data_IF_085412807809
#
_entry.id   IF_085412807809
#
_cell.length_a   1.000
_cell.length_b   1.000
_cell.length_c   1.000
_cell.angle_alpha   90.00
_cell.angle_beta   90.00
_cell.angle_gamma   90.00
#
_symmetry.space_group_name_H-M   'P 1'
#
loop_
_entity.id
_entity.type
_entity.pdbx_description
1 polymer ?
#
# COMPACT_ATOMS: atom_id res chain seq x y z
N UNK A 1 -7.43 -8.87 25.51
CA UNK A 1 -6.48 -9.53 24.50
C UNK A 1 -6.46 -11.63 24.45
N UNK A 2 -6.53 -11.75 23.68
CA UNK A 2 -6.68 -13.68 23.93
C UNK A 2 -5.58 -14.41 23.88
N UNK A 3 -5.76 -15.18 24.13
CA UNK A 3 -4.20 -15.93 24.49
C UNK A 3 -3.51 -15.89 23.20
N UNK A 4 -1.92 -15.85 23.57
CA UNK A 4 -1.08 -15.52 22.14
C UNK A 4 -1.49 -14.52 21.05
N UNK A 5 -1.64 -13.58 21.49
CA UNK A 5 -2.05 -12.35 20.87
C UNK A 5 -1.40 -11.70 21.50
N UNK A 6 -0.14 -10.92 21.28
CA UNK A 6 0.30 -9.48 21.03
C UNK A 6 -0.38 -8.28 21.32
N UNK A 7 -1.23 -8.06 20.50
CA UNK A 7 -2.17 -7.08 20.17
C UNK A 7 -3.75 -7.78 19.83
N UNK A 8 -4.65 -6.83 19.81
CA UNK A 8 -6.05 -7.06 19.48
C UNK A 8 -6.51 -6.24 18.42
N UNK A 9 -6.28 -6.55 17.39
CA UNK A 9 -6.43 -5.56 16.09
C UNK A 9 -6.16 -5.81 14.48
N UNK A 10 -7.22 -6.28 13.98
CA UNK A 10 -7.82 -7.04 12.93
C UNK A 10 -6.34 -6.56 11.77
N UNK A 11 -6.16 -5.68 11.61
CA UNK A 11 -4.84 -5.08 10.84
C UNK A 11 -3.66 -5.73 10.68
N UNK A 12 -3.15 -6.26 11.74
CA UNK A 12 -2.20 -7.16 12.48
C UNK A 12 -1.92 -8.12 12.13
N UNK A 13 -1.08 -8.59 10.80
CA UNK A 13 -0.63 -10.04 10.21
C UNK A 13 0.13 -9.93 9.88
N UNK A 14 0.66 -10.77 8.24
CA UNK A 14 2.09 -11.75 7.80
C UNK A 14 2.27 -9.94 6.92
N UNK A 15 1.68 -8.75 6.62
CA UNK A 15 2.08 -8.24 5.93
C UNK A 15 1.58 -6.71 7.25
N UNK A 16 2.77 -5.83 7.55
CA UNK A 16 2.52 -4.24 8.48
C UNK A 16 3.77 -3.51 8.07
N UNK A 17 2.90 -2.18 7.98
CA UNK A 17 4.01 -1.09 7.20
C UNK A 17 4.99 -0.80 8.28
N UNK A 18 5.38 -2.15 9.04
CA UNK A 18 6.99 -1.75 9.52
C UNK A 18 8.17 -2.12 8.67
N UNK A 19 7.34 -3.56 7.68
CA UNK A 19 8.19 -4.38 6.89
C UNK A 19 9.22 -3.56 6.01
N UNK A 20 8.23 -2.40 5.51
CA UNK A 20 8.92 -1.75 4.97
C UNK A 20 10.48 -1.25 5.35
N UNK A 21 10.38 -1.01 6.68
CA UNK A 21 11.70 -0.51 7.16
C UNK A 21 12.44 -2.20 7.48
N UNK A 22 11.77 -2.71 8.15
CA UNK A 22 11.99 -4.12 8.97
C UNK A 22 13.24 -4.73 7.52
N UNK A 23 12.50 -4.91 6.27
CA UNK A 23 13.34 -5.41 5.24
C UNK A 23 15.05 -4.96 5.10
N UNK A 24 14.37 -3.34 5.53
CA UNK A 24 15.86 -2.88 4.87
C UNK A 24 16.96 -2.16 5.82
N UNK A 25 16.56 -1.89 7.33
CA UNK A 25 17.63 -2.36 8.25
C UNK A 25 18.17 -4.07 8.43
N UNK A 26 17.46 -4.74 8.08
CA UNK A 26 17.83 -6.43 8.69
C UNK A 26 18.85 -6.46 7.29
N UNK A 27 18.80 -6.59 6.33
CA UNK A 27 19.73 -6.21 5.22
C UNK A 27 21.09 -5.41 5.62
N UNK A 28 20.98 -4.34 6.39
CA UNK A 28 21.83 -3.15 6.29
C UNK A 28 22.53 -4.10 7.72
N UNK A 29 22.26 -4.99 8.74
CA UNK A 29 22.44 -5.84 9.49
C UNK A 29 23.31 -6.74 9.55
N UNK A 30 22.82 -7.60 8.65
CA UNK A 30 23.68 -8.51 8.34
C UNK A 30 24.82 -8.36 7.26
N UNK A 31 24.46 -6.91 6.36
CA UNK A 31 26.19 -6.54 6.08
C UNK A 31 26.70 -6.16 7.06
N UNK A 32 26.62 -5.86 8.07
CA UNK A 32 27.36 -5.11 8.76
C UNK A 32 27.85 -3.59 8.93
N UNK A 33 28.56 -2.83 9.52
CA UNK A 33 29.38 -1.62 9.26
C UNK A 33 27.95 -0.26 9.30
N UNK A 34 26.72 -0.58 10.15
CA UNK A 34 25.55 0.59 10.07
C UNK A 34 26.00 1.68 10.55
N UNK A 35 25.88 2.66 9.55
CA UNK A 35 26.00 4.05 10.06
C UNK A 35 24.84 5.11 10.09
N UNK A 36 25.04 5.78 10.55
CA UNK A 36 23.78 6.97 11.04
C UNK A 36 23.26 7.15 9.70
N UNK A 37 23.93 7.16 8.57
CA UNK A 37 23.58 7.53 7.62
C UNK A 37 23.14 6.61 6.57
N UNK A 38 23.22 5.11 6.37
CA UNK A 38 23.28 4.30 5.69
C UNK A 38 22.08 4.00 6.85
N UNK A 39 21.31 4.51 8.12
CA UNK A 39 19.98 3.68 8.73
C UNK A 39 18.91 5.07 8.37
N UNK A 40 19.63 6.17 8.19
CA UNK A 40 18.52 7.26 7.25
C UNK A 40 18.09 7.24 6.13
N UNK A 41 19.09 6.95 5.39
CA UNK A 41 19.01 6.12 3.89
C UNK A 41 17.83 5.31 3.59
N UNK A 42 18.05 4.06 4.50
CA UNK A 42 16.79 3.35 4.90
C UNK A 42 15.34 3.70 5.06
N UNK A 43 15.87 4.29 6.15
CA UNK A 43 14.52 5.11 6.48
C UNK A 43 13.62 6.02 5.74
N UNK A 44 14.43 6.74 5.22
CA UNK A 44 14.08 7.68 3.97
C UNK A 44 13.40 6.77 2.87
N UNK A 45 14.23 6.06 2.52
CA UNK A 45 13.70 4.80 1.26
C UNK A 45 12.15 4.44 1.96
N UNK A 46 11.87 3.75 2.77
CA UNK A 46 10.86 3.31 3.33
C UNK A 46 9.75 4.25 3.55
N UNK A 47 10.16 5.36 4.19
CA UNK A 47 8.98 6.66 4.03
C UNK A 47 7.99 6.80 2.48
N UNK A 48 8.81 6.37 1.45
CA UNK A 48 8.49 6.60 0.38
C UNK A 48 7.60 5.87 -0.21
N UNK A 49 7.79 4.75 0.15
CA UNK A 49 7.28 2.95 -0.92
C UNK A 49 5.83 2.82 0.14
N UNK A 50 5.07 2.22 -1.39
CA UNK A 50 3.57 1.85 -1.11
C UNK A 50 3.73 0.21 -0.52
N UNK A 51 2.99 0.10 0.86
CA UNK A 51 3.16 -1.15 1.29
C UNK A 51 2.55 -2.17 0.08
N UNK A 52 1.27 -1.76 -0.26
CA UNK A 52 0.23 -2.43 -0.88
C UNK A 52 1.61 -3.11 -2.72
N UNK A 53 2.17 -2.30 -3.00
CA UNK A 53 2.87 -2.57 -4.38
C UNK A 53 4.41 -3.19 -3.38
N UNK A 54 5.27 -2.90 -2.58
CA UNK A 54 6.37 -4.23 -1.97
C UNK A 54 5.85 -5.51 -1.87
N UNK A 55 4.34 -5.05 -0.66
CA UNK A 55 4.72 -6.33 0.24
C UNK A 55 3.68 -7.15 -0.61
N UNK A 56 2.48 -6.71 -1.26
CA UNK A 56 1.31 -7.65 -2.22
C UNK A 56 1.37 -7.93 -3.19
N UNK A 57 2.02 -6.91 -4.12
CA UNK A 57 1.90 -6.88 -5.46
C UNK A 57 2.75 -8.33 -6.11
N UNK A 58 3.45 -8.19 -5.37
CA UNK A 58 4.36 -9.78 -5.98
C UNK A 58 3.46 -11.12 -5.88
N UNK A 59 2.22 -10.96 -5.09
CA UNK A 59 1.51 -12.30 -5.48
C UNK A 59 0.45 -12.23 -5.65
N UNK A 60 -0.17 -10.87 -6.15
CA UNK A 60 -1.55 -10.58 -7.21
C UNK A 60 -0.43 -10.85 -8.51
N UNK A 61 0.61 -10.20 -8.82
CA UNK A 61 1.94 -10.64 -10.17
C UNK A 61 1.79 -11.86 -10.64
N UNK A 62 1.83 -12.73 -9.75
CA UNK A 62 1.88 -14.56 -10.08
C UNK A 62 0.89 -15.30 -10.10
N UNK A 63 -0.73 -14.38 -9.43
CA UNK A 63 -1.49 -14.74 -10.05
C UNK A 63 -2.76 -14.57 -11.68
N UNK A 64 -2.05 -13.33 -11.43
CA UNK A 64 -1.97 -12.59 -13.51
C UNK A 64 -1.20 -13.04 -13.82
N UNK A 65 -0.25 -13.86 -14.00
CA UNK A 65 0.65 -14.53 -15.15
C UNK A 65 0.52 -15.92 -14.50
N UNK A 66 -0.19 -16.44 -14.23
CA UNK A 66 -0.57 -17.86 -13.80
C UNK A 66 -0.94 -18.48 -15.13
N UNK A 67 -1.74 -17.30 -16.16
CA UNK A 67 -1.67 -17.82 -17.82
C UNK A 67 -1.32 -16.71 -18.41
N UNK A 68 -1.45 -16.70 -20.24
CA UNK A 68 -1.16 -15.06 -20.77
C UNK A 68 -2.22 -14.86 -20.72
N UNK A 69 -1.51 -13.21 -20.91
CA UNK A 69 -2.31 -11.88 -21.05
C UNK A 69 -2.58 -11.46 -22.53
N UNK A 70 -3.69 -11.94 -23.02
CA UNK A 70 -4.38 -11.64 -24.50
C UNK A 70 -4.51 -10.06 -24.55
N UNK A 71 -5.08 -9.59 -23.51
CA UNK A 71 -5.74 -8.13 -23.80
C UNK A 71 -4.88 -7.17 -23.50
N UNK A 72 -4.50 -6.44 -24.81
CA UNK A 72 -3.25 -5.43 -24.83
C UNK A 72 -3.29 -4.52 -23.21
N UNK A 73 -4.71 -3.98 -23.36
CA UNK A 73 -4.69 -2.30 -22.09
C UNK A 73 -4.35 -3.43 -20.85
N UNK A 74 -4.99 -4.59 -20.30
CA UNK A 74 -4.29 -5.67 -19.51
C UNK A 74 -2.93 -5.57 -18.94
N UNK A 75 -2.54 -6.19 -20.15
CA UNK A 75 -1.10 -6.45 -20.01
C UNK A 75 -0.47 -5.09 -19.56
N UNK A 76 -0.62 -4.01 -20.52
CA UNK A 76 -0.28 -2.66 -20.03
C UNK A 76 -0.43 -2.67 -18.90
N UNK A 77 -1.54 -2.48 -18.32
CA UNK A 77 -1.51 -2.29 -16.79
C UNK A 77 -0.92 -2.85 -15.58
N UNK A 78 -0.55 -4.37 -15.89
CA UNK A 78 0.38 -4.79 -15.42
C UNK A 78 1.98 -5.15 -15.79
N UNK A 79 2.11 -4.58 -16.93
CA UNK A 79 3.63 -4.13 -16.90
C UNK A 79 3.95 -3.01 -16.17
N UNK A 80 3.12 -2.00 -16.33
CA UNK A 80 3.42 -1.00 -15.20
C UNK A 80 3.13 -1.07 -13.66
N UNK A 81 2.39 -2.06 -13.66
CA UNK A 81 2.50 -2.72 -11.81
C UNK A 81 4.15 -3.34 -11.64
N UNK A 82 4.21 -4.04 -12.45
CA UNK A 82 5.76 -4.44 -12.47
C UNK A 82 6.61 -3.88 -12.96
N UNK A 83 6.72 -2.74 -13.56
CA UNK A 83 7.74 -1.57 -13.59
C UNK A 83 8.27 -0.99 -12.28
N UNK A 84 7.07 -0.24 -11.99
CA UNK A 84 6.92 0.68 -10.14
C UNK A 84 7.55 -0.49 -9.22
N UNK A 85 6.99 -2.29 -9.43
CA UNK A 85 7.43 -3.11 -8.09
C UNK A 85 9.08 -3.14 -8.41
N UNK A 86 9.49 -3.31 -9.64
CA UNK A 86 11.11 -3.52 -9.70
C UNK A 86 11.87 -2.15 -9.17
N UNK A 87 11.11 -1.53 -9.83
CA UNK A 87 12.02 -0.02 -8.97
C UNK A 87 11.36 0.53 -7.87
N UNK A 88 11.00 -0.43 -7.18
CA UNK A 88 11.03 -0.07 -5.32
C UNK A 88 9.33 0.49 -4.89
N UNK A 89 8.49 0.32 -5.65
CA UNK A 89 7.26 0.53 -5.50
C UNK A 89 7.20 2.10 -4.71
N UNK A 90 7.51 2.72 -5.17
CA UNK A 90 7.85 4.06 -4.53
C UNK A 90 7.09 5.74 -5.17
N UNK A 91 6.12 5.89 -4.25
CA UNK A 91 5.64 7.29 -4.88
C UNK A 91 6.03 8.95 -4.24
N UNK A 92 6.97 8.66 -5.24
CA UNK A 92 8.42 9.59 -5.52
C UNK A 92 8.62 10.73 -6.71
N UNK A 93 8.98 11.54 -6.02
CA UNK A 93 9.03 12.47 -7.24
C UNK A 93 10.36 12.08 -8.10
N UNK A 94 10.20 12.49 -9.30
CA UNK A 94 11.08 12.45 -10.52
C UNK A 94 12.67 13.23 -9.60
N UNK A 95 12.28 14.19 -9.70
CA UNK A 95 13.50 15.21 -9.27
C UNK A 95 12.71 16.50 -7.97
N UNK A 96 13.49 17.05 -6.85
CA UNK A 96 13.11 17.65 -5.82
C UNK A 96 11.97 18.83 -6.38
N UNK A 97 10.90 19.32 -6.31
CA UNK A 97 9.80 19.69 -6.39
C UNK A 97 9.25 19.92 -7.85
N UNK A 98 9.53 18.69 -8.54
CA UNK A 98 8.81 18.12 -9.81
C UNK A 98 7.28 18.02 -10.12
N UNK A 99 6.80 17.60 -8.83
CA UNK A 99 5.61 17.57 -8.45
C UNK A 99 5.00 16.26 -8.95
N UNK A 100 5.71 15.64 -9.85
CA UNK A 100 5.14 14.18 -10.75
C UNK A 100 5.98 12.90 -10.13
N UNK A 101 5.43 11.88 -10.35
CA UNK A 101 5.94 10.27 -10.24
C UNK A 101 6.41 9.69 -10.94
N UNK A 102 7.66 8.98 -10.70
CA UNK A 102 8.12 7.61 -11.91
C UNK A 102 7.06 7.19 -12.90
N UNK A 103 6.05 6.89 -11.40
CA UNK A 103 4.98 5.59 -12.41
C UNK A 103 3.70 5.75 -11.52
N UNK A 104 3.31 7.41 -11.95
CA UNK A 104 2.05 8.02 -11.81
C UNK A 104 0.56 6.91 -12.21
N UNK A 105 0.87 6.45 -13.58
CA UNK A 105 -0.14 5.19 -14.04
C UNK A 105 -0.20 4.32 -13.13
N UNK A 106 1.06 3.41 -12.52
CA UNK A 106 0.86 2.02 -11.47
C UNK A 106 0.61 2.79 -10.33
N UNK A 107 0.82 4.08 -10.25
CA UNK A 107 0.73 4.46 -8.66
C UNK A 107 -1.49 4.76 -8.52
N UNK A 108 -1.60 5.30 -9.56
CA UNK A 108 -2.63 5.60 -9.51
C UNK A 108 -4.09 4.45 -10.17
N UNK A 109 -3.47 3.24 -10.84
CA UNK A 109 -3.56 2.20 -10.91
C UNK A 109 -4.14 1.07 -9.28
N UNK A 110 -3.22 1.08 -8.63
CA UNK A 110 -3.11 0.56 -7.15
C UNK A 110 -3.90 1.08 -6.42
N UNK A 111 -4.33 2.46 -6.91
CA UNK A 111 -5.40 3.70 -5.75
C UNK A 111 -6.71 3.08 -5.99
N UNK A 112 -6.48 3.03 -7.42
CA UNK A 112 -8.56 2.87 -8.27
C UNK A 112 -8.55 1.29 -7.80
N UNK A 113 -7.58 0.10 -7.77
CA UNK A 113 -7.62 -1.29 -7.54
C UNK A 113 -7.90 -2.03 -6.40
N UNK A 114 -7.38 -1.76 -5.55
CA UNK A 114 -7.44 -2.01 -4.13
C UNK A 114 -8.56 -1.83 -3.59
N UNK A 115 -9.30 -0.98 -3.79
CA UNK A 115 -10.19 -1.36 -2.84
C UNK A 115 -11.71 -1.99 -3.98
N UNK A 116 -11.64 -2.29 -5.42
CA UNK A 116 -12.08 -2.68 -6.44
C UNK A 116 -11.60 -4.42 -5.74
N UNK A 117 -10.76 -4.91 -5.57
CA UNK A 117 -10.10 -5.86 -5.43
C UNK A 117 -10.29 -6.69 -4.00
N UNK A 118 -10.07 -5.91 -3.05
CA UNK A 118 -10.62 -6.71 -1.72
C UNK A 118 -11.84 -6.91 -1.52
N UNK A 119 -12.86 -5.83 -2.78
CA UNK A 119 -14.33 -5.99 -2.69
C UNK A 119 -14.56 -7.37 -3.53
N UNK A 120 -14.47 -7.55 -4.63
CA UNK A 120 -14.60 -8.60 -5.19
C UNK A 120 -13.71 -9.72 -5.12
N UNK A 121 -12.93 -9.87 -3.86
CA UNK A 121 -12.25 -11.27 -3.34
C UNK A 121 -12.98 -11.48 -2.24
N UNK A 122 -13.25 -10.79 -1.26
CA UNK A 122 -13.83 -11.41 0.24
C UNK A 122 -15.25 -11.14 0.33
N UNK A 123 -16.11 -10.05 -0.59
CA UNK A 123 -17.68 -9.85 -0.56
C UNK A 123 -18.35 -10.92 -0.80
N UNK A 124 -18.26 -11.95 -2.28
CA UNK A 124 -18.94 -12.94 -1.98
C UNK A 124 -19.09 -14.22 -1.36
N UNK A 125 -17.72 -14.10 -0.34
CA UNK A 125 -17.22 -15.31 0.72
C UNK A 125 -17.98 -15.25 1.90
N UNK A 126 -18.17 -13.85 2.34
CA UNK A 126 -18.23 -13.47 3.62
C UNK A 126 -19.80 -13.03 3.58
N UNK A 127 -20.59 -12.45 2.17
CA UNK A 127 -21.93 -12.07 2.41
C UNK A 127 -22.01 -10.36 3.01
N UNK A 128 -22.76 -9.78 2.08
CA UNK A 128 -22.94 -8.41 2.60
C UNK A 128 -23.03 -7.88 3.84
N UNK A 129 -23.79 -8.48 4.90
CA UNK A 129 -23.55 -8.57 6.31
C UNK A 129 -22.52 -8.42 7.11
N UNK A 130 -21.59 -9.52 6.85
CA UNK A 130 -20.48 -9.29 7.32
C UNK A 130 -19.46 -8.70 6.51
N UNK A 131 -19.54 -9.07 5.72
CA UNK A 131 -18.40 -7.55 4.52
C UNK A 131 -18.60 -6.18 5.21
N UNK A 132 -19.80 -5.96 5.68
CA UNK A 132 -20.01 -4.08 5.86
C UNK A 132 -19.79 -4.40 7.21
N UNK A 133 -19.95 -5.33 8.21
CA UNK A 133 -19.35 -5.27 9.46
C UNK A 133 -17.98 -5.19 9.89
N UNK A 134 -17.58 -6.27 8.98
CA UNK A 134 -15.72 -6.21 9.07
C UNK A 134 -15.27 -4.70 8.55
N UNK A 135 -16.00 -4.10 7.47
CA UNK A 135 -15.16 -3.04 6.65
C UNK A 135 -15.56 -1.90 8.06
N UNK A 136 -16.39 -1.85 8.66
CA UNK A 136 -16.93 -1.11 9.84
C UNK A 136 -15.60 -0.83 10.56
N UNK A 137 -15.01 -2.26 10.74
CA UNK A 137 -14.23 -1.89 12.32
C UNK A 137 -12.30 -2.01 11.50
N UNK A 138 -12.69 -2.12 10.12
CA UNK A 138 -11.30 -2.27 9.83
C UNK A 138 -11.38 -1.84 8.05
N UNK A 139 -10.91 -0.40 7.91
CA UNK A 139 -10.96 0.16 6.65
C UNK A 139 -10.62 -1.11 5.26
N UNK A 140 -11.08 -0.71 4.40
CA UNK A 140 -10.08 -1.46 3.34
C UNK A 140 -8.77 -1.29 2.78
N UNK A 141 -8.58 0.19 2.74
CA UNK A 141 -7.35 0.71 2.57
C UNK A 141 -6.93 2.16 3.15
N UNK A 142 -5.96 2.58 3.39
CA UNK A 142 -4.99 4.19 3.98
C UNK A 142 -4.20 4.40 2.97
N UNK A 143 -4.13 4.82 1.77
CA UNK A 143 -3.71 5.20 0.70
C UNK A 143 -3.01 6.96 1.37
N UNK A 144 -2.04 7.09 0.89
CA UNK A 144 -1.50 8.38 1.30
C UNK A 144 -2.35 9.34 1.34
N UNK A 145 -3.47 9.42 -0.11
CA UNK A 145 -4.43 10.28 -0.12
C UNK A 145 -5.81 9.92 0.74
N UNK A 146 -5.83 9.21 1.66
CA UNK A 146 -6.77 8.70 2.60
C UNK A 146 -7.09 9.68 3.51
N UNK A 147 -8.58 10.09 4.03
CA UNK A 147 -8.91 10.67 5.07
C UNK A 147 -8.69 10.35 6.20
N UNK A 148 -8.10 10.69 7.31
CA UNK A 148 -7.76 10.25 8.46
C UNK A 148 -9.00 11.03 9.29
N UNK A 149 -10.25 10.33 9.56
CA UNK A 149 -10.84 11.21 10.56
C UNK A 149 -10.43 12.52 10.83
N UNK A 150 -10.92 13.01 11.79
CA UNK A 150 -10.76 14.89 12.22
C UNK A 150 -9.12 15.41 11.60
N UNK A 151 -8.28 14.98 11.37
CA UNK A 151 -6.89 15.04 10.68
C UNK A 151 -7.15 14.99 9.07
N UNK A 152 -8.20 14.52 8.54
CA UNK A 152 -8.79 14.96 7.18
C UNK A 152 -7.74 14.15 6.18
N UNK A 153 -7.67 14.86 4.99
CA UNK A 153 -6.63 14.33 4.08
C UNK A 153 -5.10 14.66 4.26
N UNK A 154 -4.58 14.84 3.55
CA UNK A 154 -2.97 15.51 3.82
C UNK A 154 -2.16 15.06 4.95
N UNK A 155 -2.52 14.20 5.52
CA UNK A 155 -1.65 13.72 7.21
C UNK A 155 -0.67 13.21 6.98
N UNK A 156 0.32 12.41 6.03
CA UNK A 156 1.42 12.25 5.52
C UNK A 156 1.34 10.26 6.48
N UNK A 157 1.23 10.08 7.50
CA UNK A 157 0.70 8.51 7.88
C UNK A 157 -0.11 7.79 6.96
N UNK A 158 0.55 6.71 6.36
CA UNK A 158 -0.56 5.84 5.51
C UNK A 158 0.00 4.11 5.76
N UNK A 159 -0.94 3.54 5.69
CA UNK A 159 -0.82 2.02 5.01
C UNK A 159 -0.88 1.47 6.99
N UNK A 160 -1.85 2.29 8.11
CA UNK A 160 -1.69 1.59 9.54
C UNK A 160 -2.98 0.54 9.51
N UNK A 161 -4.05 0.99 8.64
CA UNK A 161 -5.20 -0.01 8.76
C UNK A 161 -5.28 -0.41 7.48
N UNK A 162 -5.65 -1.66 7.44
CA UNK A 162 -6.38 -2.40 5.81
C UNK A 162 -5.80 -4.05 5.24
N UNK A 163 -6.41 -4.24 4.79
CA UNK A 163 -6.41 -5.56 4.14
C UNK A 163 -5.32 -6.48 3.47
N UNK A 164 -4.58 -5.38 3.38
CA UNK A 164 -3.10 -6.30 3.04
C UNK A 164 -2.68 -7.57 3.69
N UNK A 165 -2.53 -7.92 4.58
CA UNK A 165 -2.58 -9.34 5.51
C UNK A 165 -3.62 -10.37 5.34
N UNK A 166 -4.51 -9.97 5.31
CA UNK A 166 -6.28 -10.81 4.55
C UNK A 166 -5.50 -11.05 2.99
N UNK A 167 -5.27 -10.34 1.78
CA UNK A 167 -5.04 -10.36 0.45
C UNK A 167 -3.76 -11.29 0.34
N UNK A 168 -2.83 -11.07 1.24
CA UNK A 168 -1.40 -12.09 1.16
C UNK A 168 -2.17 -13.45 1.47
N UNK A 169 -2.73 -13.33 2.56
CA UNK A 169 -2.65 -14.79 3.33
C UNK A 169 -3.52 -15.48 2.01
N UNK A 170 -4.69 -15.26 1.56
CA UNK A 170 -6.12 -15.40 0.97
C UNK A 170 -5.17 -15.93 -0.64
N UNK A 171 -4.35 -15.00 -1.66
CA UNK A 171 -3.75 -14.98 -2.78
C UNK A 171 -2.67 -16.43 -2.37
N UNK A 172 -2.01 -16.71 -1.23
CA UNK A 172 -1.02 -17.74 -0.89
C UNK A 172 -1.49 -18.71 -1.18
N UNK A 173 -2.56 -18.88 -0.57
CA UNK A 173 -3.17 -20.33 -0.29
C UNK A 173 -3.65 -20.35 -2.03
N UNK A 174 -4.39 -19.59 -2.51
CA UNK A 174 -4.82 -19.91 -3.87
C UNK A 174 -3.90 -20.14 -4.67
N UNK A 175 -2.75 -19.89 -4.22
CA UNK A 175 -0.63 -20.33 -5.36
C UNK A 175 -0.66 -21.56 -4.10
N UNK A 176 -1.32 -22.05 -3.30
CA UNK A 176 -1.00 -23.51 -2.78
C UNK A 176 0.55 -23.50 -2.25
N UNK A 177 0.55 -22.20 -1.94
CA UNK A 177 1.61 -21.64 -1.07
C UNK A 177 1.59 -22.02 1.11
N UNK A 178 2.50 -22.66 1.33
CA UNK A 178 2.35 -22.91 3.12
C UNK A 178 1.93 -21.55 3.69
N UNK A 179 0.36 -21.33 4.41
CA UNK A 179 0.62 -19.79 5.40
C UNK A 179 0.19 -20.52 6.91
N UNK A 180 1.02 -20.04 7.81
CA UNK A 180 0.56 -19.56 9.17
C UNK A 180 -0.13 -19.08 8.88
N UNK A 181 -1.22 -19.66 10.33
CA UNK A 181 -2.76 -18.75 10.70
C UNK A 181 -3.22 -18.32 9.61
N UNK A 182 -3.52 -18.90 8.35
CA UNK A 182 -4.59 -19.07 7.59
C UNK A 182 -5.96 -18.69 7.76
N UNK A 183 -6.46 -17.75 6.75
CA UNK A 183 -8.07 -17.74 7.17
C UNK A 183 -8.43 -19.04 7.51
N UNK A 184 -10.09 -18.95 7.94
CA UNK A 184 -11.00 -20.42 7.37
C UNK A 184 -11.31 -20.90 6.15
N UNK A 185 -11.19 -19.91 5.33
CA UNK A 185 -11.18 -20.76 3.95
C UNK A 185 -10.52 -19.56 2.98
N UNK A 186 -10.42 -19.92 2.22
CA UNK A 186 -9.88 -19.23 0.47
C UNK A 186 -11.04 -17.73 0.09
N UNK A 187 -10.62 -17.20 -0.29
CA UNK A 187 -12.25 -16.72 -0.85
C UNK A 187 -11.69 -15.78 -2.05
N UNK A 188 -10.59 -15.70 -2.77
CA UNK A 188 -10.34 -15.58 -4.17
C UNK A 188 -10.53 -16.65 -5.44
N UNK A 189 -11.57 -16.11 -5.59
CA UNK A 189 -12.29 -17.20 -6.85
C UNK A 189 -12.69 -18.66 -5.93
N UNK A 190 -13.36 -19.05 -4.86
CA UNK A 190 -13.57 -20.01 -3.88
C UNK A 190 -12.27 -20.69 -3.87
N UNK A 191 -10.88 -19.88 -3.66
CA UNK A 191 -9.75 -21.34 -3.49
C UNK A 191 -9.49 -21.93 -5.29
N UNK A 192 -10.23 -21.42 -6.21
CA UNK A 192 -9.61 -21.58 -7.44
C UNK A 192 -8.77 -20.19 -8.53
N UNK A 193 -7.34 -20.94 -8.46
CA UNK A 193 -6.40 -20.23 -9.08
C UNK A 193 -6.65 -19.11 -10.55
N UNK A 194 -7.63 -20.13 -10.74
CA UNK A 194 -8.02 -19.65 -12.34
C UNK A 194 -9.30 -18.50 -12.64
N UNK A 195 -10.09 -18.99 -11.41
CA UNK A 195 -11.34 -17.84 -10.60
C UNK A 195 -10.65 -16.79 -9.92
N UNK A 196 -9.98 -17.10 -9.43
CA UNK A 196 -8.79 -16.03 -9.02
C UNK A 196 -8.54 -14.76 -10.02
N UNK A 197 -7.95 -15.44 -10.63
CA UNK A 197 -7.17 -14.69 -11.62
C UNK A 197 -8.66 -14.07 -12.57
N UNK A 198 -9.60 -14.39 -12.56
CA UNK A 198 -10.39 -13.82 -13.20
C UNK A 198 -10.82 -12.27 -12.38
N UNK A 199 -11.04 -12.93 -10.70
CA UNK A 199 -11.51 -11.81 -10.12
C UNK A 199 -10.08 -10.86 -10.29
N UNK A 200 -9.29 -10.91 -10.14
CA UNK A 200 -8.23 -9.91 -10.54
C UNK A 200 -7.93 -9.08 -11.94
N UNK A 201 -8.15 -10.01 -12.77
CA UNK A 201 -8.35 -9.34 -14.33
C UNK A 201 -9.39 -8.46 -14.12
N UNK A 202 -10.43 -9.28 -13.91
CA UNK A 202 -11.60 -8.22 -14.26
C UNK A 202 -11.48 -6.70 -13.23
N UNK A 203 -11.08 -6.71 -11.89
CA UNK A 203 -11.00 -5.65 -10.84
C UNK A 203 -9.30 -4.48 -11.43
N UNK A 204 -8.68 -5.00 -12.09
CA UNK A 204 -7.55 -4.36 -12.64
C UNK A 204 -7.85 -3.86 -14.14
N UNK A 205 -8.55 -4.01 -14.77
CA UNK A 205 -9.22 -3.59 -16.01
C UNK A 205 -10.45 -2.45 -15.51
N UNK A 206 -11.37 -2.69 -14.58
CA UNK A 206 -11.76 -1.54 -14.20
C UNK A 206 -11.05 -0.48 -13.76
N UNK A 207 -10.16 -0.64 -12.73
CA UNK A 207 -9.30 0.11 -12.02
C UNK A 207 -8.42 0.95 -13.03
N UNK A 208 -7.45 0.34 -14.23
CA UNK A 208 -6.73 0.90 -15.78
C UNK A 208 -7.30 2.01 -15.99
N UNK A 209 -8.79 1.69 -16.48
CA UNK A 209 -9.88 2.19 -16.93
C UNK A 209 -10.26 4.26 -16.47
N UNK A 210 -10.38 3.79 -14.80
CA UNK A 210 -10.64 5.04 -14.22
C UNK A 210 -9.98 6.07 -14.33
N UNK A 211 -10.09 7.10 -14.60
CA UNK A 211 -9.38 8.33 -15.03
C UNK A 211 -8.92 9.08 -13.48
N UNK A 212 -8.01 9.73 -13.79
CA UNK A 212 -7.08 10.47 -12.30
C UNK A 212 -8.39 11.71 -11.44
N UNK A 213 -8.68 12.08 -12.25
CA UNK A 213 -10.22 13.13 -11.52
C UNK A 213 -11.24 12.14 -10.79
N UNK A 214 -11.06 10.83 -11.38
CA UNK A 214 -12.42 9.82 -10.39
C UNK A 214 -11.54 9.28 -8.83
N UNK A 215 -10.00 9.18 -8.85
CA UNK A 215 -9.48 8.36 -8.42
C UNK A 215 -8.87 9.85 -7.32
N UNK A 216 -8.41 10.77 -7.69
CA UNK A 216 -8.34 11.78 -7.01
C UNK A 216 -9.28 12.82 -7.49
N UNK A 217 -10.09 13.16 -6.59
CA UNK A 217 -11.59 14.14 -7.06
C UNK A 217 -11.38 15.64 -6.65
N UNK A 218 -10.11 15.38 -6.25
CA UNK A 218 -9.92 17.10 -5.87
C UNK A 218 -10.64 17.92 -4.48
N UNK A 219 -9.68 18.56 -3.80
CA UNK A 219 -10.27 19.54 -2.45
C UNK A 219 -10.37 20.70 -2.36
N UNK A 220 -10.33 21.46 -1.47
CA UNK A 220 -9.77 22.42 -1.22
C UNK A 220 -8.33 23.46 -1.44
N UNK A 221 -7.91 22.69 -1.55
CA UNK A 221 -5.90 22.28 -1.04
C UNK A 221 -5.68 21.86 -2.95
N UNK A 222 -6.30 21.07 -3.54
CA UNK A 222 -6.01 20.44 -4.95
C UNK A 222 -7.58 20.35 -5.83
N UNK A 223 -6.37 20.50 -7.05
CA UNK A 223 -7.48 20.57 -8.21
C UNK A 223 -7.69 18.96 -8.64
N UNK A 224 -8.74 18.57 -9.02
CA UNK A 224 -9.20 16.85 -9.36
C UNK A 224 -8.28 16.75 -10.35
N UNK A 225 -7.98 15.62 -10.07
CA UNK A 225 -6.87 14.63 -11.15
C UNK A 225 -5.63 14.95 -10.69
N UNK A 226 -5.27 15.80 -9.44
CA UNK A 226 -3.77 16.07 -9.08
C UNK A 226 -3.30 14.87 -8.06
N UNK A 227 -2.73 13.86 -8.54
CA UNK A 227 -2.68 12.70 -7.78
C UNK A 227 -1.31 13.54 -7.04
N UNK A 228 -0.49 14.20 -7.18
CA UNK A 228 0.89 14.74 -6.41
C UNK A 228 0.37 15.35 -5.03
N UNK A 229 -0.72 16.46 -5.60
CA UNK A 229 -1.27 17.01 -4.09
C UNK A 229 -2.03 16.31 -3.56
N UNK A 230 -3.01 15.31 -3.96
CA UNK A 230 -3.33 14.49 -3.04
C UNK A 230 -3.35 13.65 -1.93
N UNK A 231 -1.97 13.35 -2.10
CA UNK A 231 -0.89 12.51 -1.78
C UNK A 231 -0.09 13.77 -0.80
N UNK A 232 0.23 14.89 -0.85
CA UNK A 232 1.01 16.09 -0.84
C UNK A 232 0.80 15.81 0.62
N UNK A 233 1.71 16.19 1.81
CA UNK A 233 1.53 16.69 3.22
C UNK A 233 1.59 18.22 3.27
N UNK A 234 0.21 18.50 3.35
CA UNK A 234 -0.50 19.94 3.72
C UNK A 234 -0.44 20.15 5.55
N UNK A 235 0.38 21.33 5.86
CA UNK A 235 0.45 21.46 7.22
C UNK A 235 -0.31 22.33 7.76
N UNK A 236 -1.23 22.11 8.52
CA UNK A 236 -2.59 22.51 9.43
C UNK A 236 -1.42 23.67 9.82
N UNK A 237 -1.88 25.39 9.52
CA UNK A 237 -1.52 26.70 10.47
C UNK A 237 -2.19 26.18 11.91
N UNK A 238 -0.50 26.93 12.93
CA UNK A 238 -1.13 27.00 13.91
C UNK A 238 -0.80 28.48 14.28
N UNK A 239 -2.14 29.66 13.98
CA UNK A 239 -1.99 31.03 14.01
C UNK A 239 -1.12 31.99 12.38
N UNK A 240 -0.64 32.66 12.05
CA UNK A 240 -0.42 33.34 11.05
C UNK A 240 1.10 32.52 10.04
N UNK A 241 1.38 31.60 10.33
CA UNK A 241 2.85 30.72 9.84
C UNK A 241 1.97 29.46 9.24
N UNK A 242 1.94 29.98 8.17
CA UNK A 242 1.98 28.74 6.93
C UNK A 242 3.25 28.20 6.34
N UNK A 243 3.15 26.96 6.21
CA UNK A 243 3.74 26.09 5.28
C UNK A 243 3.54 25.70 4.00
N UNK A 244 4.63 25.26 2.99
CA UNK A 244 4.28 24.75 1.30
C UNK A 244 3.72 23.05 2.22
N UNK A 245 2.94 22.90 0.78
CA UNK A 245 2.85 21.47 1.04
C UNK A 245 4.37 20.69 0.38
N UNK A 246 4.09 19.44 0.79
CA UNK A 246 5.65 19.03 0.83
C UNK A 246 5.44 17.44 0.27
N UNK A 247 6.06 16.91 -0.76
CA UNK A 247 5.63 15.19 -0.81
C UNK A 247 5.67 14.59 0.13
N UNK A 248 5.07 13.56 -0.17
CA UNK A 248 4.04 12.66 0.70
C UNK A 248 5.85 11.80 1.46
N UNK A 249 5.09 11.41 2.50
CA UNK A 249 6.46 10.49 3.42
C UNK A 249 5.53 10.19 4.71
N UNK A 250 5.87 8.56 4.97
CA UNK A 250 5.37 8.05 5.73
C UNK A 250 6.21 7.93 6.57
N UNK A 251 6.57 9.23 7.38
CA UNK A 251 7.08 9.47 8.67
C UNK A 251 6.92 9.67 10.20
N UNK A 252 7.32 9.87 11.30
CA UNK A 252 6.64 10.67 12.37
C UNK A 252 7.31 12.02 12.21
N UNK A 253 6.42 12.98 12.98
CA UNK A 253 6.44 14.11 13.39
C UNK A 253 7.76 14.89 13.09
N UNK A 254 8.83 13.34 14.33
CA UNK A 254 10.05 14.16 14.48
C UNK A 254 11.00 12.61 14.47
N UNK A 255 12.64 12.63 13.86
CA UNK A 255 13.29 11.77 13.66
C UNK A 255 14.81 11.99 14.93
N UNK A 256 14.98 10.91 15.45
CA UNK A 256 16.35 11.26 15.77
C UNK A 256 17.08 10.03 15.37
N UNK A 257 18.75 10.12 15.16
CA UNK A 257 19.74 9.20 15.05
C UNK A 257 20.90 9.57 16.01
N UNK A 258 20.94 8.43 16.72
CA UNK A 258 21.98 8.72 17.71
C UNK A 258 22.96 7.17 17.46
N UNK A 259 24.41 7.13 17.93
CA UNK A 259 25.34 6.34 17.43
C UNK A 259 25.92 6.64 19.35
N UNK A 260 26.14 5.51 19.72
CA UNK A 260 26.44 5.30 21.03
C UNK A 260 28.33 4.91 20.61
N UNK A 261 29.36 6.08 20.81
CA UNK A 261 30.21 5.22 20.25
C UNK A 261 31.20 4.31 21.46
N UNK A 262 30.87 4.72 22.52
CA UNK A 262 31.52 3.87 23.93
C UNK A 262 30.49 3.12 24.05
N UNK A 263 30.49 1.81 25.20
CA UNK A 263 30.21 1.05 26.21
C UNK A 263 29.81 1.83 27.33
N UNK A 264 28.81 1.64 28.06
CA UNK A 264 28.77 2.33 29.55
C UNK A 264 29.59 1.05 30.05
#
# INVERSE_FOLDING_TARGET
>A
QAKDYSAANFSLGAVHRGDLLDGRVKKLVEKGGVTRASLTRAMADAAVTDLRGEQVLPELLKVLRSAPISDPALARAVQQLESWRAAGAQRKETSAGSHTYAHTDAVRIMDAWWPLLVDAQFKPGLGDDLWDALTAQLTVDESPSASHGPTGGHAGSAFQYGWWGNVDKDLRKVLGEPVEGALGRAYCGDGALDACRGVLTDTLTRAAAKPATEVYPGDDSCDAGDQWCADAIVHRPLGGIKHRAIQWQNRPTYQQVVEFPAHR
#
